data_IF_956831752512
#
_entry.id   IF_956831752512
#
_cell.length_a   1.000
_cell.length_b   1.000
_cell.length_c   1.000
_cell.angle_alpha   90.00
_cell.angle_beta   90.00
_cell.angle_gamma   90.00
#
_symmetry.space_group_name_H-M   'P 1'
#
loop_
_entity.id
_entity.type
_entity.pdbx_description
1 polymer ?
#
# COMPACT_ATOMS: atom_id res chain seq x y z
N UNK A 1 7.83 -17.65 -6.26
CA UNK A 1 7.62 -16.43 -6.11
C UNK A 1 7.52 -16.18 -4.47
N UNK A 2 7.16 -17.00 -3.84
CA UNK A 2 6.88 -17.21 -2.52
C UNK A 2 7.94 -17.33 -1.78
N UNK A 3 9.15 -17.86 -2.28
CA UNK A 3 11.01 -18.10 -2.09
C UNK A 3 11.22 -16.45 -2.06
N UNK A 4 10.99 -15.49 -2.69
CA UNK A 4 11.47 -14.55 -2.87
C UNK A 4 10.47 -13.11 -1.49
N UNK A 5 9.70 -13.97 -1.53
CA UNK A 5 9.04 -12.87 -0.69
C UNK A 5 8.90 -13.25 0.56
N UNK A 6 9.46 -14.89 1.15
CA UNK A 6 9.79 -15.20 2.29
C UNK A 6 11.62 -14.46 2.49
N UNK A 7 12.35 -14.63 1.51
CA UNK A 7 13.68 -13.77 1.68
C UNK A 7 13.44 -11.92 1.94
N UNK A 8 12.28 -11.81 1.68
CA UNK A 8 12.08 -9.97 2.08
C UNK A 8 12.31 -9.48 0.63
N UNK A 9 12.50 -9.80 -0.16
CA UNK A 9 12.68 -9.11 -2.39
C UNK A 9 11.55 -8.77 -2.16
N UNK A 10 10.18 -9.80 -2.09
CA UNK A 10 8.86 -8.89 -3.13
C UNK A 10 8.13 -8.91 -1.64
N UNK A 11 6.88 -8.00 -1.79
CA UNK A 11 5.63 -8.15 -1.50
C UNK A 11 4.86 -8.35 -1.79
N UNK A 12 4.01 -9.44 -2.00
CA UNK A 12 2.83 -10.11 -2.91
C UNK A 12 1.35 -9.84 -1.96
N UNK A 13 0.32 -8.80 -3.08
CA UNK A 13 -0.56 -9.15 -2.58
C UNK A 13 -1.69 -9.49 -3.20
N UNK A 14 -3.08 -10.07 -2.95
CA UNK A 14 -3.88 -10.46 -3.52
C UNK A 14 -4.64 -9.69 -2.87
N UNK A 15 -6.23 -9.64 -3.90
CA UNK A 15 -7.58 -8.90 -3.78
C UNK A 15 -8.54 -10.34 -2.78
N UNK A 16 -9.14 -10.44 -1.65
CA UNK A 16 -10.09 -10.72 -0.65
C UNK A 16 -9.02 -11.94 -0.02
N UNK A 17 -9.94 -11.79 1.25
CA UNK A 17 -8.90 -12.92 2.24
C UNK A 17 -10.18 -14.28 1.63
N UNK A 18 -11.17 -14.18 1.29
CA UNK A 18 -12.05 -15.58 1.27
C UNK A 18 -11.86 -16.24 -0.02
N UNK A 19 -11.00 -15.71 -1.04
CA UNK A 19 -10.86 -16.92 -2.30
C UNK A 19 -9.37 -17.66 -1.95
N UNK A 20 -9.73 -18.81 -0.96
CA UNK A 20 -8.80 -19.70 -1.65
C UNK A 20 -7.35 -19.60 -1.87
N UNK A 21 -6.58 -20.45 -1.08
CA UNK A 21 -5.37 -20.87 -0.94
C UNK A 21 -4.25 -20.09 -1.97
N UNK A 22 -2.93 -19.28 -1.58
CA UNK A 22 -1.62 -19.35 -2.16
C UNK A 22 -1.05 -19.92 -3.14
N UNK A 23 -2.12 -20.26 -4.36
CA UNK A 23 -2.10 -21.03 -5.61
C UNK A 23 -2.69 -20.35 -6.28
N UNK A 24 -2.99 -18.91 -6.66
CA UNK A 24 -3.57 -18.00 -7.16
C UNK A 24 -2.40 -17.12 -7.44
N UNK A 25 -2.17 -16.35 -8.57
CA UNK A 25 -1.28 -15.32 -9.22
C UNK A 25 -1.43 -14.23 -8.30
N UNK A 26 -1.04 -13.66 -7.64
CA UNK A 26 -0.78 -12.34 -7.19
C UNK A 26 -1.50 -10.99 -7.98
N UNK A 27 -1.90 -10.43 -7.38
CA UNK A 27 -2.79 -9.04 -8.34
C UNK A 27 -2.03 -8.07 -8.72
N UNK A 28 -1.60 -7.82 -7.44
CA UNK A 28 -0.21 -6.83 -7.39
C UNK A 28 1.32 -7.04 -6.68
N UNK A 29 2.37 -6.65 -7.23
CA UNK A 29 3.62 -7.19 -6.61
C UNK A 29 4.39 -6.04 -6.34
N UNK A 30 5.00 -5.87 -5.54
CA UNK A 30 6.35 -4.59 -5.02
C UNK A 30 6.92 -5.56 -4.23
N UNK A 31 8.26 -4.48 -5.14
CA UNK A 31 9.74 -5.04 -3.60
C UNK A 31 9.34 -4.54 -2.36
N UNK A 32 10.03 -5.24 -1.57
CA UNK A 32 9.88 -5.81 -0.01
C UNK A 32 9.89 -4.01 0.52
N UNK A 33 11.04 -3.24 -0.28
CA UNK A 33 11.12 -1.68 0.40
C UNK A 33 11.37 -0.90 -0.52
N UNK A 34 11.22 0.43 -0.40
CA UNK A 34 11.48 1.51 -1.23
C UNK A 34 13.77 1.31 -1.83
N UNK A 35 13.66 1.35 -0.56
CA UNK A 35 15.58 0.93 -1.23
C UNK A 35 15.60 0.02 -2.38
N UNK A 36 15.52 -1.30 -2.28
CA UNK A 36 14.94 -2.46 -2.93
C UNK A 36 14.71 -1.66 -4.46
N UNK A 37 13.65 -1.00 -4.43
CA UNK A 37 12.87 -0.05 -5.52
C UNK A 37 13.61 0.33 -5.82
N UNK A 38 14.79 1.77 -5.28
CA UNK A 38 15.78 2.19 -5.94
C UNK A 38 16.80 1.76 -6.44
N UNK A 39 17.27 0.99 -5.76
CA UNK A 39 18.47 0.31 -5.83
C UNK A 39 18.94 -0.43 -7.22
N UNK A 40 17.50 -1.52 -7.59
CA UNK A 40 17.28 -2.19 -8.41
C UNK A 40 16.51 -1.59 -9.83
N UNK A 41 16.17 -0.86 -9.64
CA UNK A 41 15.10 -0.31 -11.16
C UNK A 41 15.92 -0.11 -11.79
N UNK A 42 15.58 -0.72 -12.89
CA UNK A 42 16.14 -0.12 -14.48
C UNK A 42 16.06 1.11 -14.96
N UNK A 43 14.66 1.59 -14.91
CA UNK A 43 14.03 2.75 -15.17
C UNK A 43 13.50 3.87 -13.81
N UNK A 44 13.96 5.21 -14.18
CA UNK A 44 13.27 6.32 -13.15
C UNK A 44 11.93 5.50 -12.64
N UNK A 45 12.43 5.69 -11.03
CA UNK A 45 11.30 4.71 -10.29
C UNK A 45 9.75 5.72 -9.70
N UNK A 46 9.01 5.61 -10.76
CA UNK A 46 7.74 6.02 -10.77
C UNK A 46 7.26 6.79 -8.76
N UNK A 47 7.03 7.65 -8.58
CA UNK A 47 7.07 8.32 -6.97
C UNK A 47 5.64 7.40 -6.49
N UNK A 48 4.58 7.24 -7.28
CA UNK A 48 3.50 6.31 -6.57
C UNK A 48 3.46 5.55 -6.58
N UNK A 49 4.44 4.74 -7.26
CA UNK A 49 4.89 3.21 -6.87
C UNK A 49 6.04 3.27 -5.95
N UNK A 50 6.72 4.15 -5.89
CA UNK A 50 7.41 4.41 -4.18
C UNK A 50 6.60 4.76 -3.25
N UNK A 51 5.51 5.62 -3.09
CA UNK A 51 4.51 6.12 -2.28
C UNK A 51 3.74 4.37 -1.64
N UNK A 52 3.45 4.05 -2.77
CA UNK A 52 2.67 2.49 -2.22
C UNK A 52 3.86 1.58 -1.91
N UNK A 53 4.87 1.28 -2.12
CA UNK A 53 5.84 0.14 -1.77
C UNK A 53 6.15 0.63 -0.55
N UNK A 54 6.53 2.15 -0.06
CA UNK A 54 6.45 2.39 1.26
C UNK A 54 5.63 2.03 2.37
N UNK A 55 4.09 2.08 1.84
CA UNK A 55 3.00 1.85 2.74
C UNK A 55 2.77 0.65 3.20
N UNK A 56 3.03 -0.32 1.92
CA UNK A 56 2.72 -1.85 2.19
C UNK A 56 3.63 -2.18 3.04
N UNK A 57 5.13 -1.69 2.71
CA UNK A 57 6.20 -2.55 3.55
C UNK A 57 6.19 -1.99 4.99
N UNK A 58 5.55 -0.53 5.56
CA UNK A 58 5.27 -0.47 6.66
C UNK A 58 4.39 -0.75 7.32
N UNK A 59 3.09 -1.22 6.97
CA UNK A 59 1.38 -2.03 7.30
C UNK A 59 1.77 -3.14 7.43
N UNK A 60 2.47 -3.81 6.45
CA UNK A 60 2.54 -5.02 5.98
C UNK A 60 3.35 -5.56 7.78
N UNK A 61 3.72 -5.01 8.40
CA UNK A 61 4.49 -5.18 9.32
C UNK A 61 3.98 -6.31 10.49
N UNK A 62 2.98 -5.40 10.79
CA UNK A 62 2.05 -5.78 12.19
C UNK A 62 0.51 -5.82 11.68
N UNK A 63 0.17 -5.55 10.21
CA UNK A 63 -1.39 -5.58 9.72
C UNK A 63 -1.49 -6.65 8.44
N UNK A 64 -2.32 -7.54 8.28
CA UNK A 64 -2.90 -7.72 7.07
C UNK A 64 -3.49 -6.31 6.13
N UNK A 65 -2.35 -6.56 4.75
CA UNK A 65 -2.41 -5.51 3.77
C UNK A 65 -2.75 -6.70 2.57
N UNK A 66 -3.74 -5.90 2.21
CA UNK A 66 -4.71 -7.00 0.97
C UNK A 66 -4.65 -5.34 -0.42
N UNK A 67 -4.79 -6.24 -1.48
CA UNK A 67 -5.41 -4.87 -2.46
C UNK A 67 -6.33 -4.70 -2.51
N UNK A 68 -6.45 -3.25 -2.59
CA UNK A 68 -8.34 -2.74 -2.43
C UNK A 68 -8.50 -2.59 -4.21
N UNK A 69 -8.53 -3.82 -5.35
CA UNK A 69 -9.07 -3.51 -6.22
C UNK A 69 -9.80 -2.93 -7.08
N UNK A 70 -10.84 -2.76 -6.25
CA UNK A 70 -12.07 -1.97 -6.70
C UNK A 70 -12.49 -0.48 -6.14
N UNK A 71 -11.80 -0.75 -4.53
CA UNK A 71 -12.03 0.69 -3.35
C UNK A 71 -10.81 0.49 -3.12
N UNK A 72 -10.04 1.92 -3.06
CA UNK A 72 -8.90 2.00 -2.70
C UNK A 72 -7.41 1.33 -3.28
N UNK A 73 -6.07 2.03 -2.62
CA UNK A 73 -5.03 1.04 -3.08
C UNK A 73 -4.68 -0.38 -2.14
N UNK A 74 -4.97 -0.60 -0.97
CA UNK A 74 -5.31 -1.74 0.32
C UNK A 74 -6.14 -1.31 0.69
N UNK A 75 -6.47 -2.30 1.54
CA UNK A 75 -7.58 -2.71 2.59
C UNK A 75 -6.76 -3.26 3.66
N UNK A 76 -6.62 -2.68 4.81
CA UNK A 76 -5.82 -2.99 6.12
C UNK A 76 -7.02 -3.62 7.21
N UNK A 77 -6.78 -4.65 7.66
CA UNK A 77 -7.06 -5.96 8.71
C UNK A 77 -8.85 -6.12 8.53
N UNK A 78 -9.32 -5.44 7.02
CA UNK A 78 -10.48 -6.04 6.73
C UNK A 78 -11.27 -4.95 6.99
N UNK A 79 -10.87 -3.99 7.47
CA UNK A 79 -11.63 -2.82 8.21
C UNK A 79 -11.45 -1.13 7.48
N UNK A 80 -10.17 -0.87 7.41
CA UNK A 80 -9.68 0.35 6.72
C UNK A 80 -9.07 0.01 5.17
N UNK A 81 -9.76 1.44 4.55
CA UNK A 81 -9.22 1.19 3.18
C UNK A 81 -8.60 2.87 2.96
N UNK A 82 -7.48 2.32 2.67
CA UNK A 82 -6.70 3.23 2.21
C UNK A 82 -5.94 3.59 0.27
N UNK A 83 -6.08 4.93 0.55
CA UNK A 83 -5.65 5.32 -0.83
C UNK A 83 -4.53 6.19 -1.27
N UNK A 84 -3.65 5.81 -1.57
CA UNK A 84 -2.17 6.32 -1.27
C UNK A 84 -1.81 7.63 -2.33
N UNK A 85 -1.39 9.02 -2.25
CA UNK A 85 -1.12 9.87 -3.19
C UNK A 85 -0.31 10.92 -2.81
N UNK A 86 -0.03 12.24 -3.72
CA UNK A 86 0.90 13.18 -3.27
C UNK A 86 -0.25 14.02 -2.96
N UNK A 87 0.23 15.18 -2.43
CA UNK A 87 -0.78 16.38 -2.10
C UNK A 87 -2.22 16.40 -2.37
N UNK A 88 -2.68 16.61 -3.91
CA UNK A 88 -3.27 16.95 -5.02
C UNK A 88 -4.05 15.57 -4.85
N UNK A 89 -4.27 14.85 -4.52
CA UNK A 89 -4.67 13.18 -4.68
C UNK A 89 -5.83 13.34 -4.10
N UNK A 90 -7.15 13.25 -4.85
CA UNK A 90 -8.63 13.24 -4.38
C UNK A 90 -9.36 12.26 -3.63
N UNK A 91 -10.13 12.99 -2.78
CA UNK A 91 -10.78 11.60 -2.13
C UNK A 91 -12.29 10.90 -2.53
N UNK A 92 -12.53 11.40 -4.04
CA UNK A 92 -13.31 10.63 -4.69
C UNK A 92 -13.93 9.03 -5.00
N UNK A 93 -12.71 8.28 -4.98
CA UNK A 93 -12.51 6.98 -5.28
C UNK A 93 -13.36 6.33 -3.80
N UNK A 94 -13.18 6.74 -2.37
CA UNK A 94 -12.71 6.23 -1.68
C UNK A 94 -14.30 6.94 -0.52
N UNK A 95 -14.97 7.72 -1.35
CA UNK A 95 -15.92 8.87 -0.50
C UNK A 95 -16.70 8.46 0.40
N UNK A 96 -17.54 7.27 -0.09
CA UNK A 96 -18.70 6.41 0.22
C UNK A 96 -18.39 5.63 1.13
N UNK A 97 -17.36 4.87 0.99
CA UNK A 97 -16.50 3.85 2.43
C UNK A 97 -16.52 4.39 3.45
N UNK A 98 -17.08 3.38 4.62
CA UNK A 98 -16.33 4.21 5.97
C UNK A 98 -15.28 3.82 6.30
N UNK A 99 -14.55 4.32 7.51
CA UNK A 99 -13.15 3.80 7.72
C UNK A 99 -12.68 4.45 6.67
N UNK A 100 -12.56 5.00 5.71
CA UNK A 100 -11.05 5.36 4.30
C UNK A 100 -10.80 6.44 4.71
N UNK A 101 -9.32 6.49 4.23
CA UNK A 101 -8.63 7.63 4.83
C UNK A 101 -7.44 7.84 3.44
N UNK A 102 -6.98 8.90 2.71
CA UNK A 102 -6.05 9.25 2.07
C UNK A 102 -4.65 9.31 2.64
N UNK A 103 -3.49 8.86 2.48
CA UNK A 103 -2.30 8.96 3.00
C UNK A 103 -1.79 9.54 2.01
N UNK A 104 -1.18 10.51 2.03
CA UNK A 104 -1.30 11.64 1.33
C UNK A 104 0.41 11.95 1.43
N UNK A 105 1.45 12.05 0.77
CA UNK A 105 3.05 12.53 0.55
C UNK A 105 2.55 14.36 0.37
N UNK A 106 3.69 15.24 0.33
CA UNK A 106 3.90 16.47 0.46
C UNK A 106 2.64 17.48 1.45
N UNK A 107 2.34 16.94 2.80
CA UNK A 107 1.24 17.32 3.25
C UNK A 107 2.56 16.91 5.08
N UNK A 108 2.22 18.16 5.69
CA UNK A 108 2.80 17.98 7.20
C UNK A 108 1.38 17.90 8.60
N UNK A 109 0.53 18.29 7.75
CA UNK A 109 -0.89 18.24 9.16
C UNK A 109 -1.33 17.35 8.04
N UNK A 110 -2.43 16.50 9.17
CA UNK A 110 -3.94 16.10 8.75
C UNK A 110 -4.96 17.04 8.51
N UNK A 111 -5.91 16.99 7.40
CA UNK A 111 -7.08 17.54 7.27
C UNK A 111 -8.52 16.48 6.66
N UNK A 112 -9.26 16.53 7.01
CA UNK A 112 -10.43 15.63 6.59
C UNK A 112 -10.02 14.04 7.14
N UNK A 113 -10.20 13.40 6.07
CA UNK A 113 -9.66 11.85 5.85
C UNK A 113 -8.36 12.04 5.60
N UNK A 114 -7.58 13.09 4.98
CA UNK A 114 -6.43 12.46 4.43
C UNK A 114 -5.45 13.02 5.73
N UNK A 115 -4.52 11.96 5.37
CA UNK A 115 -3.65 11.73 6.69
C UNK A 115 -1.96 11.79 6.00
N UNK A 116 -0.88 12.25 6.72
CA UNK A 116 0.42 12.41 6.42
C UNK A 116 0.86 11.22 5.82
N UNK A 117 1.52 10.95 4.76
CA UNK A 117 2.16 9.79 4.46
C UNK A 117 2.86 9.07 5.37
N UNK A 118 4.02 9.84 5.96
CA UNK A 118 5.01 10.04 6.79
C UNK A 118 4.85 9.19 8.26
N UNK A 119 3.12 9.13 8.89
CA UNK A 119 2.84 8.50 10.00
C UNK A 119 3.04 7.15 10.19
N UNK A 120 2.91 6.64 8.77
CA UNK A 120 2.95 5.20 8.49
C UNK A 120 4.07 4.62 9.42
N UNK A 121 5.67 5.52 8.63
CA UNK A 121 6.60 5.29 9.44
C UNK A 121 7.00 4.51 11.10
N UNK A 122 5.79 5.07 11.68
CA UNK A 122 5.88 5.01 13.29
C UNK A 122 4.99 3.68 13.77
N UNK A 123 4.52 2.96 12.30
CA UNK A 123 3.92 1.62 12.81
C UNK A 123 4.66 0.21 12.64
N UNK A 124 6.16 0.70 12.40
CA UNK A 124 6.59 -0.95 12.45
C UNK A 124 6.86 -1.26 13.34
#
# INVERSE_FOLDING_TARGET
MNSLEWAKLLRLLYADLLSVKKMQKPDKIYLDNPNLLYALASRPVKIGTARETFVVNQLGYMNDVVYGKKTGDFKVNGRYTLEVGGEGKSYDQIADLPDSYILADGIETPYRHKLPIWIVGFLY
#
